data_IF_111836225216
#
_entry.id   IF_111836225216
#
_cell.length_a   1.000
_cell.length_b   1.000
_cell.length_c   1.000
_cell.angle_alpha   90.00
_cell.angle_beta   90.00
_cell.angle_gamma   90.00
#
_symmetry.space_group_name_H-M   'P 1'
#
loop_
_entity.id
_entity.type
_entity.pdbx_description
1 polymer ?
#
# COMPACT_ATOMS: atom_id res chain seq x y z
N UNK A 1 -81.06 37.42 48.96
CA UNK A 1 -79.97 36.53 48.19
C UNK A 1 -79.24 37.38 47.54
N UNK A 2 -77.89 37.01 47.27
CA UNK A 2 -77.05 36.25 47.49
C UNK A 2 -75.66 36.53 48.35
N UNK A 3 -75.39 35.49 48.64
CA UNK A 3 -74.07 35.41 50.23
C UNK A 3 -72.83 36.27 49.91
N UNK A 4 -72.12 36.34 51.06
CA UNK A 4 -70.82 36.99 50.72
C UNK A 4 -69.96 35.61 51.52
N UNK A 5 -68.65 35.08 50.86
CA UNK A 5 -67.90 34.62 51.69
C UNK A 5 -66.16 34.14 50.88
N UNK A 6 -65.81 34.72 50.60
CA UNK A 6 -64.45 34.14 51.41
C UNK A 6 -63.27 32.98 50.41
N UNK A 7 -62.41 32.76 49.75
CA UNK A 7 -61.07 32.32 49.79
C UNK A 7 -60.23 32.99 49.03
N UNK A 8 -58.81 32.89 49.85
CA UNK A 8 -57.91 32.24 49.82
C UNK A 8 -56.89 32.07 48.34
N UNK A 9 -55.88 33.14 48.26
CA UNK A 9 -54.75 32.79 47.56
C UNK A 9 -54.22 31.92 47.39
N UNK A 10 -54.04 31.46 45.76
CA UNK A 10 -54.06 29.97 45.18
C UNK A 10 -53.26 30.75 44.72
N UNK A 11 -52.61 31.58 43.58
CA UNK A 11 -52.42 32.24 42.71
C UNK A 11 -51.00 32.03 42.73
N UNK A 12 -50.13 31.51 42.83
CA UNK A 12 -48.59 31.30 43.23
C UNK A 12 -48.00 30.07 43.85
N UNK A 13 -48.64 28.80 42.85
CA UNK A 13 -47.71 27.44 42.86
C UNK A 13 -47.79 27.07 41.30
N UNK A 14 -47.99 27.34 40.18
CA UNK A 14 -48.16 26.92 39.42
C UNK A 14 -46.64 27.14 38.07
N UNK A 15 -45.51 27.08 38.68
CA UNK A 15 -44.67 27.54 37.69
C UNK A 15 -43.44 26.37 38.33
N UNK A 16 -43.79 25.54 38.90
CA UNK A 16 -42.02 24.75 39.74
C UNK A 16 -43.43 23.61 39.32
N UNK A 17 -43.38 22.75 38.61
CA UNK A 17 -43.73 20.77 38.03
C UNK A 17 -43.86 20.49 36.54
N UNK A 18 -42.29 21.21 36.22
CA UNK A 18 -42.14 20.38 34.51
C UNK A 18 -40.78 19.91 34.85
N UNK A 19 -40.12 19.29 35.36
CA UNK A 19 -39.63 18.52 35.25
C UNK A 19 -38.85 17.78 33.57
N UNK A 20 -38.01 18.38 33.02
CA UNK A 20 -36.70 17.83 32.02
C UNK A 20 -37.93 16.18 31.27
N UNK A 21 -38.35 16.82 29.99
CA UNK A 21 -38.25 16.20 29.18
C UNK A 21 -37.65 16.90 27.80
N UNK A 22 -36.46 17.48 28.17
CA UNK A 22 -35.26 17.07 27.02
C UNK A 22 -35.24 15.72 26.91
N UNK A 23 -35.91 15.08 25.91
CA UNK A 23 -35.17 13.74 25.25
C UNK A 23 -33.49 14.28 24.67
N UNK A 24 -32.84 14.03 25.21
CA UNK A 24 -31.24 13.90 24.63
C UNK A 24 -31.78 12.84 23.70
N UNK A 25 -32.58 13.29 22.37
CA UNK A 25 -32.08 12.62 21.17
C UNK A 25 -30.03 12.23 20.84
N UNK A 26 -29.63 11.13 21.73
CA UNK A 26 -28.51 11.33 21.29
C UNK A 26 -28.27 10.87 19.87
N UNK A 27 -27.40 12.15 19.48
CA UNK A 27 -26.89 11.65 17.77
C UNK A 27 -26.48 10.75 18.19
N UNK A 28 -26.59 9.27 17.40
CA UNK A 28 -26.35 8.47 16.97
C UNK A 28 -24.81 8.99 16.50
N UNK A 29 -24.25 8.89 15.97
CA UNK A 29 -23.41 9.48 15.27
C UNK A 29 -22.81 8.50 14.67
N UNK A 30 -23.82 8.64 13.46
CA UNK A 30 -24.06 7.53 12.21
C UNK A 30 -22.84 7.62 11.53
N UNK A 31 -21.58 7.36 11.87
CA UNK A 31 -20.52 7.08 10.69
C UNK A 31 -21.09 6.50 9.49
N UNK A 32 -20.67 7.43 8.63
CA UNK A 32 -21.41 7.36 7.42
C UNK A 32 -20.36 6.23 6.97
N UNK A 33 -20.67 5.20 6.52
CA UNK A 33 -20.04 3.97 5.55
C UNK A 33 -19.48 4.95 4.32
N UNK A 34 -18.00 4.44 4.51
CA UNK A 34 -17.15 5.33 3.35
C UNK A 34 -18.06 3.95 1.81
N UNK A 35 -18.05 4.74 1.22
CA UNK A 35 -17.97 3.78 -0.29
C UNK A 35 -17.24 3.48 -1.33
N UNK A 36 -15.88 3.95 -1.12
CA UNK A 36 -14.99 2.71 -2.07
C UNK A 36 -13.47 3.06 -1.02
N UNK A 37 -12.33 2.20 -1.47
CA UNK A 37 -11.21 2.92 -1.12
C UNK A 37 -10.22 3.05 -2.26
N UNK A 38 -9.26 3.92 -2.03
CA UNK A 38 -7.78 4.03 -2.93
C UNK A 38 -6.62 3.69 -1.89
N UNK A 39 -5.47 3.90 -2.72
CA UNK A 39 -4.51 3.38 -2.20
C UNK A 39 -3.65 4.36 -3.11
N UNK A 40 -2.29 4.72 -2.37
CA UNK A 40 -1.55 5.72 -2.89
C UNK A 40 -0.20 5.11 -2.36
N UNK A 41 0.75 4.38 -2.96
CA UNK A 41 2.00 3.46 -2.52
C UNK A 41 2.97 4.48 -3.13
N UNK A 42 4.11 4.32 -2.09
CA UNK A 42 4.97 5.30 -2.63
C UNK A 42 6.42 4.66 -2.27
N UNK A 43 7.24 4.56 -3.09
CA UNK A 43 9.03 4.38 -3.38
C UNK A 43 9.69 5.40 -3.40
N UNK A 44 10.25 6.29 -2.28
CA UNK A 44 10.80 7.46 -2.33
C UNK A 44 12.37 7.41 -3.19
N UNK A 45 12.70 6.29 -2.96
CA UNK A 45 14.30 5.80 -3.05
C UNK A 45 14.60 5.39 -4.33
N UNK A 46 15.66 5.42 -4.76
CA UNK A 46 16.44 4.59 -5.83
C UNK A 46 18.02 4.01 -5.14
N UNK A 47 18.74 3.48 -6.22
CA UNK A 47 19.81 2.94 -6.02
C UNK A 47 19.75 1.64 -6.12
N UNK A 48 20.71 0.23 -5.77
CA UNK A 48 20.54 -0.87 -5.78
C UNK A 48 20.36 -1.19 -4.33
N UNK A 49 21.19 -0.58 -3.32
CA UNK A 49 21.55 -0.39 -2.15
C UNK A 49 20.26 -0.27 -1.51
N UNK A 50 18.77 0.06 -2.02
CA UNK A 50 17.59 0.58 -1.96
C UNK A 50 16.68 -0.39 -1.83
N UNK A 51 16.78 -1.49 -2.75
CA UNK A 51 15.60 -2.52 -2.81
C UNK A 51 15.07 -3.05 -2.07
N UNK A 52 15.01 -2.96 -0.53
CA UNK A 52 13.71 -2.75 0.14
C UNK A 52 12.72 -2.00 -0.29
N UNK A 53 13.19 -0.75 -0.13
CA UNK A 53 11.92 0.29 -0.21
C UNK A 53 11.27 0.09 -1.67
N UNK A 54 11.31 -0.63 -2.75
CA UNK A 54 10.64 -1.12 -3.63
C UNK A 54 10.09 -2.35 -3.36
N UNK A 55 10.95 -3.40 -2.56
CA UNK A 55 9.83 -4.56 -2.25
C UNK A 55 8.94 -4.19 -1.22
N UNK A 56 8.84 -3.14 -0.16
CA UNK A 56 8.28 -2.62 0.58
C UNK A 56 6.58 -2.41 -0.31
N UNK A 57 7.21 -1.54 -0.62
CA UNK A 57 5.96 -1.12 -1.61
C UNK A 57 5.13 -1.66 -2.32
N UNK A 58 5.42 -2.57 -3.15
CA UNK A 58 5.17 -3.89 -4.38
C UNK A 58 4.36 -4.91 -2.84
N UNK A 59 4.97 -5.22 -2.09
CA UNK A 59 4.32 -6.08 -1.37
C UNK A 59 3.08 -5.92 -0.87
N UNK A 60 2.93 -4.09 0.04
CA UNK A 60 1.68 -3.72 0.34
C UNK A 60 0.96 -3.45 -0.90
N UNK A 61 1.27 -3.19 -2.29
CA UNK A 61 0.50 -3.14 -3.59
C UNK A 61 -0.11 -4.72 -3.83
N UNK A 62 0.98 -5.75 -3.58
CA UNK A 62 -0.04 -7.25 -3.46
C UNK A 62 -0.86 -7.49 -2.71
N UNK A 63 -0.85 -7.01 -1.29
CA UNK A 63 -1.82 -7.00 0.06
C UNK A 63 -3.19 -6.28 -0.27
N UNK A 64 -2.90 -4.94 -0.95
CA UNK A 64 -4.12 -4.66 -1.10
C UNK A 64 -5.55 -4.82 -2.00
N UNK A 65 -4.07 -5.09 -3.16
CA UNK A 65 -5.12 -6.66 -4.53
C UNK A 65 -5.55 -7.31 -3.94
N UNK A 66 -5.20 -8.00 -3.08
CA UNK A 66 -5.24 -9.60 -2.28
C UNK A 66 -6.83 -9.27 -1.82
N UNK A 67 -7.00 -8.21 -0.92
CA UNK A 67 -7.86 -7.34 -0.55
C UNK A 67 -9.04 -6.86 -1.35
N UNK A 68 -8.76 -6.54 -2.35
CA UNK A 68 -9.56 -6.71 -3.79
C UNK A 68 -9.62 -5.28 -3.84
N UNK A 69 -9.14 -4.35 -3.93
CA UNK A 69 -8.50 -2.84 -4.46
C UNK A 69 -8.05 -2.86 -5.75
N UNK A 70 -9.48 -2.26 -6.42
CA UNK A 70 -8.64 -3.02 -8.07
C UNK A 70 -7.70 -2.07 -8.67
N UNK A 71 -6.90 -2.20 -9.53
CA UNK A 71 -5.84 -1.23 -9.83
C UNK A 71 -6.37 0.17 -10.38
N UNK A 72 -7.15 0.46 -11.05
CA UNK A 72 -7.67 2.03 -11.26
C UNK A 72 -8.11 2.60 -10.02
N UNK A 73 -8.08 2.07 -8.69
CA UNK A 73 -8.50 2.73 -7.41
C UNK A 73 -6.76 2.71 -6.97
N UNK A 74 -5.53 2.04 -7.15
CA UNK A 74 -4.14 1.90 -6.66
C UNK A 74 -3.29 2.93 -7.80
N UNK A 75 -2.50 4.54 -6.97
CA UNK A 75 -1.48 4.91 -7.48
C UNK A 75 -0.33 3.83 -7.11
N UNK A 76 0.32 3.76 -8.03
CA UNK A 76 1.87 3.05 -7.42
C UNK A 76 2.56 4.08 -8.17
N UNK A 77 3.90 4.31 -7.35
CA UNK A 77 5.19 5.11 -7.72
C UNK A 77 6.52 4.65 -7.42
N UNK A 78 7.03 3.85 -8.28
CA UNK A 78 8.15 3.43 -8.06
C UNK A 78 9.47 4.05 -8.28
N UNK A 79 10.61 4.66 -7.46
CA UNK A 79 11.55 6.00 -7.94
C UNK A 79 12.66 5.26 -8.66
N UNK A 80 12.45 3.98 -8.59
CA UNK A 80 14.05 2.99 -9.78
C UNK A 80 12.91 1.83 -10.15
N UNK A 81 13.62 0.82 -10.71
CA UNK A 81 13.57 -0.40 -11.43
C UNK A 81 14.92 -1.02 -11.01
N UNK A 82 14.35 -1.74 -9.72
CA UNK A 82 15.37 -2.94 -9.37
C UNK A 82 15.17 -4.13 -9.91
N UNK A 83 13.98 -4.49 -10.68
CA UNK A 83 13.82 -5.64 -11.06
C UNK A 83 14.64 -5.86 -12.69
N UNK A 84 14.94 -4.47 -13.36
CA UNK A 84 15.84 -4.68 -14.64
C UNK A 84 17.00 -4.03 -14.26
N UNK A 85 17.88 -3.79 -13.01
CA UNK A 85 19.04 -3.65 -12.61
C UNK A 85 20.04 -4.72 -13.04
N UNK A 86 21.25 -4.70 -13.86
CA UNK A 86 21.86 -5.11 -14.11
C UNK A 86 23.01 -6.24 -13.05
N UNK A 87 22.66 -5.32 -11.36
CA UNK A 87 22.79 -6.28 -10.39
C UNK A 87 21.80 -7.44 -9.34
N UNK A 88 20.83 -7.34 -10.12
CA UNK A 88 19.95 -8.06 -10.25
C UNK A 88 20.19 -9.84 -10.69
N UNK A 89 20.60 -10.64 -9.94
CA UNK A 89 20.64 -12.25 -10.39
C UNK A 89 19.48 -12.63 -11.04
N UNK A 90 18.29 -12.06 -10.58
CA UNK A 90 17.02 -12.97 -10.88
C UNK A 90 16.37 -11.76 -11.79
N UNK A 91 16.69 -11.24 -13.33
CA UNK A 91 16.40 -10.47 -14.05
C UNK A 91 14.43 -10.53 -14.00
N UNK A 92 14.01 -9.53 -14.44
CA UNK A 92 12.20 -8.89 -14.53
C UNK A 92 11.56 -9.80 -13.12
N UNK A 93 12.67 -9.74 -11.85
CA UNK A 93 12.12 -10.27 -10.71
C UNK A 93 12.33 -9.67 -9.67
N UNK A 94 11.45 -9.64 -8.23
CA UNK A 94 11.77 -8.94 -6.99
C UNK A 94 11.24 -9.73 -5.96
N UNK A 95 11.78 -9.90 -4.72
CA UNK A 95 11.56 -10.51 -3.71
C UNK A 95 11.82 -9.75 -2.46
N UNK A 96 10.79 -10.15 -1.42
CA UNK A 96 10.97 -9.64 -0.15
C UNK A 96 11.30 -10.48 0.66
N UNK A 97 11.70 -11.60 0.47
CA UNK A 97 12.43 -12.63 1.39
C UNK A 97 12.88 -13.73 0.70
N UNK A 98 14.06 -14.40 1.23
CA UNK A 98 15.40 -15.29 1.27
C UNK A 98 14.71 -16.38 0.08
N UNK A 99 13.40 -17.23 0.75
CA UNK A 99 12.96 -17.85 0.34
C UNK A 99 12.65 -17.99 -1.72
N UNK A 100 12.50 -16.54 -2.21
CA UNK A 100 12.24 -16.05 -3.33
C UNK A 100 11.06 -16.97 -3.63
N UNK A 101 10.00 -17.16 -2.99
CA UNK A 101 8.48 -17.93 -3.28
C UNK A 101 7.41 -16.65 -4.03
N UNK A 102 7.54 -15.67 -3.72
CA UNK A 102 6.92 -14.94 -4.56
C UNK A 102 7.64 -13.56 -4.82
N UNK A 103 7.42 -13.71 -6.41
CA UNK A 103 8.19 -12.40 -7.08
C UNK A 103 7.04 -11.27 -7.18
N UNK A 104 7.46 -10.38 -6.66
CA UNK A 104 6.57 -8.93 -6.48
C UNK A 104 6.44 -8.18 -7.17
N UNK A 105 7.23 -8.33 -8.61
CA UNK A 105 7.08 -7.33 -9.61
C UNK A 105 6.32 -8.02 -10.61
N UNK A 106 6.13 -9.54 -10.83
CA UNK A 106 5.60 -10.14 -12.48
C UNK A 106 4.34 -9.68 -13.09
N UNK A 107 4.15 -9.99 -13.70
CA UNK A 107 2.98 -9.38 -14.58
C UNK A 107 1.83 -8.84 -14.61
N UNK A 108 0.94 -8.76 -13.24
CA UNK A 108 0.25 -7.34 -12.81
C UNK A 108 0.24 -6.54 -12.42
N UNK A 109 1.47 -6.03 -12.14
CA UNK A 109 1.82 -4.86 -11.49
C UNK A 109 1.38 -3.27 -12.61
N UNK A 110 0.55 -2.48 -12.13
CA UNK A 110 0.51 -1.75 -12.94
C UNK A 110 1.22 -0.44 -12.39
N UNK A 111 2.49 0.25 -12.48
CA UNK A 111 3.18 1.24 -11.78
C UNK A 111 2.37 2.44 -12.79
N UNK A 112 1.74 3.39 -12.04
CA UNK A 112 1.89 4.50 -12.56
C UNK A 112 2.77 5.62 -13.27
N UNK A 113 3.56 5.74 -11.92
CA UNK A 113 5.14 6.83 -11.77
C UNK A 113 6.17 6.04 -11.67
N UNK A 114 6.59 5.89 -12.98
CA UNK A 114 8.45 5.11 -12.66
C UNK A 114 9.68 5.86 -13.00
N UNK A 115 10.37 5.63 -12.48
CA UNK A 115 11.44 6.33 -12.23
C UNK A 115 12.00 7.77 -11.87
N UNK A 116 12.22 8.69 -12.81
CA UNK A 116 12.36 10.19 -12.72
C UNK A 116 11.00 10.76 -12.78
N UNK A 117 9.80 10.13 -12.99
CA UNK A 117 8.33 10.47 -12.77
C UNK A 117 8.00 10.64 -10.93
N UNK A 118 8.74 9.93 -10.20
CA UNK A 118 8.17 9.74 -8.90
C UNK A 118 9.23 11.14 -8.58
N UNK A 119 8.72 12.40 -8.25
CA UNK A 119 9.15 13.69 -7.97
C UNK A 119 8.16 14.34 -7.29
N UNK A 120 8.90 15.15 -5.92
CA UNK A 120 7.79 15.69 -5.02
C UNK A 120 6.57 16.31 -5.91
N UNK A 121 7.11 16.76 -6.51
CA UNK A 121 5.64 17.54 -7.61
C UNK A 121 4.53 16.68 -8.04
N UNK A 122 5.30 15.56 -8.37
CA UNK A 122 4.13 14.88 -9.00
C UNK A 122 3.15 14.77 -8.16
N UNK A 123 3.98 14.01 -7.18
CA UNK A 123 3.79 13.67 -5.77
C UNK A 123 2.18 14.45 -5.43
N UNK A 124 2.84 15.56 -4.97
CA UNK A 124 1.66 16.71 -4.16
C UNK A 124 0.52 17.00 -5.49
N UNK A 125 0.81 16.65 -7.01
CA UNK A 125 -0.46 16.84 -7.61
C UNK A 125 -1.14 15.47 -7.49
N UNK A 126 -0.98 14.60 -7.58
CA UNK A 126 -1.47 13.07 -7.24
C UNK A 126 -2.68 13.51 -5.90
N UNK A 127 -1.87 14.27 -5.03
CA UNK A 127 -2.60 14.49 -4.09
C UNK A 127 -4.30 15.56 -3.81
N UNK A 128 -3.46 16.72 -4.38
CA UNK A 128 -4.07 17.88 -4.55
C UNK A 128 -4.89 18.04 -5.64
N UNK A 129 -5.27 16.86 -6.68
CA UNK A 129 -5.79 16.82 -8.12
C UNK A 129 -5.77 17.88 -8.77
N UNK A 130 -4.40 18.95 -8.76
CA UNK A 130 -4.06 19.55 -9.61
C UNK A 130 -2.99 19.31 -10.57
N UNK A 131 -3.20 18.35 -11.91
CA UNK A 131 -2.84 17.97 -12.74
C UNK A 131 -3.24 18.90 -14.40
N UNK A 132 -2.23 18.95 -15.52
CA UNK A 132 -2.52 19.33 -16.46
C UNK A 132 -3.70 18.19 -17.30
N UNK A 133 -4.44 19.10 -17.95
CA UNK A 133 -5.76 18.13 -18.67
C UNK A 133 -5.05 16.82 -19.66
N UNK A 134 -3.93 17.14 -19.78
CA UNK A 134 -3.32 15.90 -21.01
C UNK A 134 -2.62 14.30 -19.73
N UNK A 135 -2.83 14.76 -18.62
CA UNK A 135 -2.53 13.71 -17.73
C UNK A 135 -3.31 12.95 -17.75
N UNK A 136 -2.97 11.27 -17.99
CA UNK A 136 -4.21 9.91 -18.11
C UNK A 136 -4.58 9.83 -16.89
N UNK A 137 -6.09 9.44 -16.64
CA UNK A 137 -7.19 9.89 -15.82
C UNK A 137 -6.29 8.18 -15.06
N UNK A 138 -5.39 7.43 -15.57
CA UNK A 138 -4.81 6.37 -14.99
C UNK A 138 -3.84 6.84 -13.48
N UNK A 139 -2.89 8.06 -13.57
CA UNK A 139 -1.96 8.59 -13.50
C UNK A 139 -2.94 9.75 -12.48
N UNK A 140 -4.41 9.53 -12.20
CA UNK A 140 -4.53 10.50 -11.19
C UNK A 140 -5.28 10.01 -9.49
N UNK A 141 -5.11 10.30 -8.62
CA UNK A 141 -6.20 9.85 -7.70
C UNK A 141 -7.40 10.80 -7.88
N UNK A 142 -8.52 9.93 -7.90
CA UNK A 142 -10.17 10.46 -8.31
C UNK A 142 -11.06 9.78 -7.38
N UNK A 143 -10.89 10.21 -6.15
CA UNK A 143 -11.11 9.94 -4.35
C UNK A 143 -12.23 11.43 -4.66
N UNK A 144 -13.09 10.66 -3.29
CA UNK A 144 -13.97 11.92 -3.22
C UNK A 144 -14.62 12.05 -1.95
N UNK A 145 -15.20 12.83 -1.18
CA UNK A 145 -16.15 13.18 -0.04
C UNK A 145 -16.25 11.33 0.85
N UNK A 146 -16.85 10.30 -0.07
CA UNK A 146 -16.89 9.73 0.45
C UNK A 146 -15.75 8.11 0.48
N UNK A 147 -14.63 8.47 0.51
CA UNK A 147 -13.45 8.02 -0.21
C UNK A 147 -12.33 7.88 0.74
N UNK A 148 -12.52 6.27 1.46
CA UNK A 148 -11.12 6.35 2.38
C UNK A 148 -10.19 6.13 1.43
N UNK A 149 -8.65 7.26 1.74
CA UNK A 149 -7.63 6.98 0.92
C UNK A 149 -6.32 6.07 2.30
N UNK A 150 -5.78 4.87 1.75
CA UNK A 150 -4.31 4.49 2.36
C UNK A 150 -3.12 5.60 1.84
N UNK A 151 -2.21 6.06 2.04
CA UNK A 151 -1.47 6.90 1.92
C UNK A 151 0.29 5.68 2.29
N UNK A 152 0.44 5.12 1.57
CA UNK A 152 1.83 4.36 2.39
C UNK A 152 2.97 5.19 1.36
N UNK A 153 4.31 5.04 2.42
CA UNK A 153 5.43 5.96 1.95
C UNK A 153 6.42 5.28 2.59
N UNK A 154 7.83 4.79 1.77
CA UNK A 154 8.80 4.20 2.53
C UNK A 154 10.02 4.61 1.60
N UNK A 155 10.89 5.27 2.26
CA UNK A 155 12.21 5.81 1.71
C UNK A 155 13.32 6.24 2.91
N UNK A 156 14.23 7.58 2.60
CA UNK A 156 15.01 7.64 3.26
C UNK A 156 14.58 9.10 4.11
N UNK A 157 14.80 8.94 4.97
CA UNK A 157 14.25 10.22 5.69
C UNK A 157 14.30 10.74 7.02
N UNK A 158 14.33 11.37 7.91
CA UNK A 158 14.82 12.57 9.18
C UNK A 158 13.99 13.19 9.59
N UNK A 159 14.52 14.33 10.70
CA UNK A 159 13.46 15.18 11.26
C UNK A 159 12.14 15.94 10.39
N UNK A 160 11.01 15.49 10.23
CA UNK A 160 10.51 16.40 9.43
C UNK A 160 10.38 16.45 7.77
N UNK A 161 11.13 15.28 7.75
CA UNK A 161 11.55 15.55 6.17
C UNK A 161 11.60 13.77 5.56
N UNK A 162 11.21 13.41 4.39
CA UNK A 162 11.87 12.29 3.41
C UNK A 162 12.21 12.43 2.44
N UNK A 163 13.01 12.09 1.58
CA UNK A 163 13.81 12.36 0.40
C UNK A 163 13.43 11.49 -0.68
N UNK A 164 13.32 12.34 -1.63
CA UNK A 164 13.06 11.85 -3.42
C UNK A 164 13.86 11.73 -3.78
N UNK A 165 14.18 10.65 -4.60
CA UNK A 165 15.07 10.57 -5.60
C UNK A 165 16.62 10.53 -5.29
N UNK A 166 16.46 10.36 -3.81
CA UNK A 166 17.81 10.89 -3.51
C UNK A 166 18.38 12.59 -3.59
N UNK A 167 17.56 13.48 -3.69
CA UNK A 167 18.13 15.29 -4.29
C UNK A 167 17.06 15.80 -3.81
N UNK A 168 15.60 15.82 -4.17
CA UNK A 168 14.55 16.11 -3.85
C UNK A 168 14.60 15.60 -1.69
N UNK A 169 13.70 16.77 -0.86
CA UNK A 169 12.66 16.61 -0.13
C UNK A 169 11.32 17.09 0.09
N UNK A 170 10.66 16.14 0.74
CA UNK A 170 9.41 16.56 1.01
C UNK A 170 9.35 17.06 2.28
N UNK A 171 9.16 17.90 2.83
CA UNK A 171 8.77 18.20 4.44
C UNK A 171 7.36 17.67 4.96
N UNK A 172 7.36 17.84 6.35
CA UNK A 172 6.00 17.48 7.17
C UNK A 172 4.95 18.27 7.00
N UNK A 173 5.22 19.77 6.80
CA UNK A 173 4.44 21.21 6.26
C UNK A 173 3.80 20.92 4.86
N UNK A 174 4.82 20.41 3.90
CA UNK A 174 4.11 20.02 2.36
C UNK A 174 3.13 19.00 2.43
N UNK A 175 3.25 17.94 3.19
CA UNK A 175 1.96 16.95 3.41
C UNK A 175 0.88 17.46 4.10
N UNK A 176 0.64 18.58 5.38
CA UNK A 176 -0.23 19.10 6.05
C UNK A 176 -1.19 20.06 5.19
N UNK A 177 -0.32 21.03 3.90
CA UNK A 177 -0.97 21.77 3.11
C UNK A 177 -1.56 20.84 1.86
N UNK A 178 -0.91 19.32 1.94
CA UNK A 178 -1.10 19.04 0.74
C UNK A 178 -2.94 18.24 1.20
N UNK A 179 -2.49 17.69 2.27
CA UNK A 179 -4.30 17.55 3.19
C UNK A 179 -4.86 18.10 2.99
N UNK A 180 -4.41 19.42 3.64
CA UNK A 180 -5.68 20.38 3.81
C UNK A 180 -6.64 20.90 2.46
N UNK A 181 -5.32 21.02 1.13
CA UNK A 181 -6.58 20.68 0.25
C UNK A 181 -7.33 20.04 -0.25
N UNK A 182 -6.52 18.59 0.42
CA UNK A 182 -7.71 18.10 0.17
C UNK A 182 -8.66 17.74 0.89
N UNK A 183 -8.95 17.69 1.86
CA UNK A 183 -9.65 18.04 3.01
C UNK A 183 -10.61 18.98 2.02
N UNK A 184 -9.93 20.33 1.74
CA UNK A 184 -11.21 21.46 1.46
C UNK A 184 -12.05 21.37 -0.23
N UNK A 185 -11.31 20.56 -0.85
CA UNK A 185 -11.69 19.57 -2.13
C UNK A 185 -12.54 18.38 -1.96
N UNK A 186 -13.06 18.18 -0.81
CA UNK A 186 -13.41 17.38 -0.07
C UNK A 186 -12.91 15.66 -0.73
N UNK A 187 -11.65 16.01 -1.14
CA UNK A 187 -11.10 14.98 -1.56
C UNK A 187 -10.50 13.00 -0.50
N UNK A 188 -11.38 13.28 0.53
CA UNK A 188 -11.15 12.04 1.02
C UNK A 188 -12.31 12.11 2.80
N UNK A 189 -13.07 11.33 3.01
CA UNK A 189 -13.59 10.50 4.16
C UNK A 189 -13.00 10.86 5.12
N UNK A 190 -12.19 9.70 5.29
CA UNK A 190 -10.80 9.19 6.08
C UNK A 190 -9.55 8.92 5.45
N UNK A 191 -8.65 9.44 5.74
CA UNK A 191 -6.97 9.24 5.53
C UNK A 191 -5.47 8.60 6.27
N UNK A 192 -5.85 7.27 6.35
CA UNK A 192 -4.58 6.67 6.53
C UNK A 192 -3.66 6.82 6.34
N UNK A 193 -2.72 7.68 6.72
CA UNK A 193 -0.88 7.71 6.47
C UNK A 193 -0.11 6.58 7.12
N UNK A 194 0.56 6.02 6.46
CA UNK A 194 1.53 5.30 6.86
C UNK A 194 3.01 5.22 6.33
N UNK A 195 3.79 5.51 7.52
CA UNK A 195 5.42 6.21 6.78
C UNK A 195 6.48 5.48 6.97
N UNK A 196 6.90 4.56 6.57
CA UNK A 196 8.25 3.61 6.55
C UNK A 196 9.64 4.15 6.70
N UNK A 197 10.12 5.38 7.49
CA UNK A 197 11.35 5.97 7.40
C UNK A 197 11.88 6.11 8.71
N UNK A 198 13.21 6.12 8.71
CA UNK A 198 14.33 7.05 10.05
C UNK A 198 12.86 8.35 10.46
N UNK A 199 13.06 8.70 11.94
CA UNK A 199 11.84 9.44 12.33
C UNK A 199 11.47 9.65 11.92
N UNK A 200 9.81 8.64 11.42
CA UNK A 200 8.51 8.79 10.05
C UNK A 200 7.83 9.43 11.60
N UNK A 201 7.69 9.35 12.67
CA UNK A 201 6.65 10.19 13.26
C UNK A 201 6.71 12.04 13.13
N UNK A 202 7.90 11.68 13.43
CA UNK A 202 7.90 13.88 12.93
C UNK A 202 7.80 14.38 11.27
N UNK A 203 6.86 13.45 10.49
CA UNK A 203 6.22 13.91 9.55
C UNK A 203 4.84 14.18 9.92
N UNK A 204 4.05 13.44 10.55
CA UNK A 204 2.78 14.06 10.98
C UNK A 204 2.44 14.47 12.58
N UNK A 205 3.65 15.69 12.65
CA UNK A 205 3.54 16.24 13.86
C UNK A 205 2.94 17.68 13.42
N UNK A 206 2.74 18.23 12.02
CA UNK A 206 2.43 19.44 11.59
C UNK A 206 1.29 19.07 11.09
N UNK A 207 0.50 17.87 10.69
CA UNK A 207 -0.97 18.28 10.37
C UNK A 207 -2.13 18.32 10.93
N UNK A 208 -2.72 18.89 10.33
CA UNK A 208 -4.11 19.76 11.31
C UNK A 208 -5.26 19.66 10.74
N UNK A 209 -5.54 18.98 9.27
CA UNK A 209 -6.74 18.56 8.81
C UNK A 209 -7.57 17.76 9.56
N UNK A 210 -8.88 17.46 9.72
CA UNK A 210 -9.32 15.86 10.45
C UNK A 210 -9.74 14.74 9.29
N UNK A 211 -9.87 13.91 9.89
CA UNK A 211 -10.31 12.34 9.28
C UNK A 211 -8.69 11.91 9.30
N UNK A 212 -7.92 12.43 9.61
CA UNK A 212 -6.64 12.21 9.10
C UNK A 212 -6.22 11.02 10.25
N UNK A 213 -5.91 9.66 9.83
CA UNK A 213 -4.93 8.79 10.92
C UNK A 213 -3.53 8.81 10.37
N UNK A 214 -2.39 9.03 11.15
CA UNK A 214 -1.08 8.75 11.00
C UNK A 214 -0.20 7.80 11.97
N UNK A 215 0.88 7.22 10.78
CA UNK A 215 1.59 6.16 11.58
C UNK A 215 3.06 6.29 11.14
N UNK A 216 3.36 6.16 11.65
CA UNK A 216 5.52 6.12 11.36
C UNK A 216 5.97 5.20 12.11
N UNK A 217 7.04 4.69 11.54
CA UNK A 217 7.36 3.15 11.82
C UNK A 217 8.49 3.53 13.08
N UNK A 218 9.28 4.69 13.11
CA UNK A 218 10.03 5.10 14.28
C UNK A 218 9.91 6.27 15.07
N UNK A 219 9.93 6.93 16.65
CA UNK A 219 9.81 8.29 16.87
C UNK A 219 11.21 9.32 16.39
N UNK A 220 10.93 10.11 16.58
CA UNK A 220 11.70 11.26 16.43
C UNK A 220 13.18 10.75 17.77
N UNK A 221 14.55 11.16 17.02
CA UNK A 221 15.76 10.67 17.19
C UNK A 221 15.74 9.46 17.19
N UNK A 222 15.02 8.10 16.49
CA UNK A 222 15.17 7.18 16.16
C UNK A 222 15.66 6.69 14.68
N UNK A 223 16.28 5.83 14.43
CA UNK A 223 16.10 5.08 12.93
C UNK A 223 14.90 4.11 12.85
N UNK A 224 15.01 3.94 11.55
CA UNK A 224 14.30 2.30 11.05
C UNK A 224 15.34 1.83 11.01
N UNK A 225 14.52 0.55 10.89
CA UNK A 225 15.30 -0.41 10.66
C UNK A 225 15.21 -1.48 9.15
N UNK A 226 15.96 -2.40 8.16
CA UNK A 226 15.88 -3.61 7.73
C UNK A 226 15.84 -4.43 8.51
N UNK A 227 15.00 -5.36 7.73
CA UNK A 227 15.04 -7.18 8.83
C UNK A 227 15.98 -7.74 8.70
N UNK A 228 15.84 -8.34 7.11
CA UNK A 228 16.90 -9.52 6.74
C UNK A 228 17.82 -9.53 5.45
N UNK A 229 18.91 -9.70 5.20
CA UNK A 229 19.61 -9.97 4.09
C UNK A 229 18.91 -11.16 3.11
N UNK A 230 19.54 -10.90 2.07
CA UNK A 230 19.52 -11.58 0.56
C UNK A 230 20.76 -12.00 -0.01
N UNK A 231 21.46 -12.73 0.39
CA UNK A 231 22.25 -13.15 -0.01
C UNK A 231 22.56 -13.45 -1.46
N UNK A 232 21.88 -13.83 -2.39
CA UNK A 232 21.69 -13.59 -3.74
C UNK A 232 21.46 -12.60 -4.45
N UNK A 233 20.64 -11.27 -3.47
CA UNK A 233 20.69 -10.21 -4.01
C UNK A 233 21.76 -9.31 -3.82
N UNK A 234 22.07 -9.47 -2.57
CA UNK A 234 23.25 -8.87 -1.83
C UNK A 234 22.86 -7.64 -1.00
N UNK A 235 22.09 -7.72 -1.07
CA UNK A 235 21.47 -6.40 0.08
C UNK A 235 20.16 -6.95 1.00
N UNK A 236 19.86 -6.23 1.70
CA UNK A 236 18.06 -5.93 2.17
C UNK A 236 17.29 -6.25 1.67
N UNK A 237 16.33 -6.71 1.93
CA UNK A 237 14.87 -7.12 0.55
C UNK A 237 13.13 -6.56 1.20
N UNK A 238 13.76 -6.22 2.52
CA UNK A 238 12.57 -5.70 3.24
C UNK A 238 13.30 -5.15 4.66
N UNK A 239 11.92 -3.86 5.03
CA UNK A 239 12.09 -3.23 6.27
C UNK A 239 11.24 -4.23 7.24
N UNK A 240 11.82 -3.75 8.08
CA UNK A 240 10.97 -4.60 9.89
C UNK A 240 9.63 -3.98 10.25
N UNK A 241 9.42 -2.97 9.88
CA UNK A 241 7.93 -2.25 9.80
C UNK A 241 6.86 -2.75 8.82
N UNK A 242 7.18 -2.78 7.81
CA UNK A 242 6.86 -3.39 6.77
C UNK A 242 6.68 -4.36 6.56
N UNK A 243 7.93 -5.59 6.99
CA UNK A 243 8.01 -7.34 7.06
C UNK A 243 6.96 -7.25 8.30
N UNK A 244 6.83 -6.76 9.10
CA UNK A 244 5.65 -6.86 10.34
C UNK A 244 4.18 -6.29 10.01
N UNK A 245 4.07 -5.76 9.18
CA UNK A 245 2.89 -5.14 8.36
C UNK A 245 2.44 -6.55 7.42
N UNK A 246 2.70 -6.99 6.75
CA UNK A 246 2.57 -8.02 6.20
C UNK A 246 2.17 -9.17 6.50
N UNK A 247 3.43 -9.49 7.55
CA UNK A 247 3.11 -10.89 8.43
C UNK A 247 1.14 -10.69 9.45
N UNK A 248 1.05 -9.55 9.79
CA UNK A 248 -0.19 -9.28 10.48
C UNK A 248 -1.57 -9.72 9.04
N UNK A 249 -0.92 -8.92 7.72
CA UNK A 249 -1.99 -8.73 6.86
C UNK A 249 -1.74 -10.82 5.99
N UNK A 250 -0.77 -11.55 6.30
CA UNK A 250 -0.72 -12.82 5.73
C UNK A 250 -2.10 -13.54 5.98
N UNK A 251 -2.80 -13.66 6.72
CA UNK A 251 -3.94 -15.08 6.91
C UNK A 251 -5.24 -13.77 6.98
N UNK A 252 -5.36 -12.78 6.56
CA UNK A 252 -6.92 -11.98 6.16
C UNK A 252 -7.21 -11.85 5.00
N UNK A 253 -8.31 -12.20 5.07
CA UNK A 253 -9.15 -12.00 3.79
C UNK A 253 -9.95 -10.77 4.07
N UNK A 254 -11.38 -10.60 3.06
CA UNK A 254 -11.60 -9.40 2.53
C UNK A 254 -12.68 -9.09 3.93
N UNK A 255 -13.24 -10.14 4.20
CA UNK A 255 -14.38 -10.32 5.35
C UNK A 255 -13.79 -10.45 7.05
N UNK A 256 -12.02 -10.21 7.08
CA UNK A 256 -11.77 -10.31 8.75
C UNK A 256 -12.79 -9.03 9.11
N UNK A 257 -12.25 -8.94 10.31
CA UNK A 257 -12.83 -7.97 11.58
C UNK A 257 -11.61 -7.52 12.01
N UNK A 258 -10.12 -7.65 11.91
CA UNK A 258 -9.21 -7.22 12.85
C UNK A 258 -9.52 -5.76 12.56
N UNK A 259 -8.78 -4.77 13.45
CA UNK A 259 -9.18 -3.43 13.90
C UNK A 259 -7.76 -2.68 13.54
N UNK A 260 -7.60 -1.43 13.37
CA UNK A 260 -6.33 -1.02 13.07
C UNK A 260 -5.54 -0.56 14.71
N UNK A 261 -6.13 -1.26 15.67
CA UNK A 261 -5.86 -1.17 17.13
C UNK A 261 -5.42 -2.25 16.98
N UNK A 262 -5.67 -3.33 16.42
CA UNK A 262 -5.19 -4.44 17.13
C UNK A 262 -4.25 -4.34 15.26
N UNK A 263 -3.93 -4.35 14.43
CA UNK A 263 -2.59 -4.21 13.81
C UNK A 263 -1.77 -3.25 14.53
N UNK A 264 -2.25 -2.14 15.17
CA UNK A 264 -0.65 -1.23 15.67
C UNK A 264 -0.44 -1.78 17.46
N UNK A 265 -1.33 -2.90 17.70
CA UNK A 265 -0.85 -3.57 18.99
C UNK A 265 0.11 -4.80 17.91
N UNK A 266 0.09 -5.28 17.44
CA UNK A 266 1.07 -6.24 16.82
C UNK A 266 2.58 -5.73 17.02
N UNK A 267 2.72 -4.13 16.90
CA UNK A 267 4.14 -4.18 16.70
C UNK A 267 4.93 -3.76 17.90
N UNK A 268 5.60 -4.90 18.41
CA UNK A 268 6.85 -4.62 19.27
C UNK A 268 7.83 -3.71 19.00
N UNK A 269 8.12 -3.08 19.95
CA UNK A 269 9.79 -2.47 20.03
C UNK A 269 10.67 -3.37 19.65
N UNK A 270 10.62 -4.44 20.35
CA UNK A 270 11.70 -5.21 20.42
C UNK A 270 11.81 -6.52 18.51
N UNK A 271 10.38 -6.17 18.00
CA UNK A 271 10.79 -6.77 16.63
C UNK A 271 11.33 -5.35 15.67
N UNK A 272 10.43 -4.65 15.81
CA UNK A 272 11.09 -3.40 14.99
C UNK A 272 12.84 -3.25 15.37
N UNK A 273 12.90 -2.65 16.54
CA UNK A 273 13.99 -1.99 16.77
C UNK A 273 13.95 -0.54 16.71
N UNK A 274 13.14 0.05 16.96
CA UNK A 274 12.20 1.02 16.63
C UNK A 274 10.93 1.40 17.29
N UNK A 275 10.52 2.01 18.07
CA UNK A 275 9.45 2.49 18.65
C UNK A 275 8.17 3.11 17.20
N UNK A 276 7.10 2.70 17.22
CA UNK A 276 6.30 2.89 16.44
C UNK A 276 5.70 3.87 17.29
N UNK A 277 5.17 4.94 15.99
CA UNK A 277 3.91 6.28 16.76
C UNK A 277 2.88 6.19 15.92
N UNK A 278 1.66 6.54 16.34
CA UNK A 278 0.90 6.77 15.89
C UNK A 278 -0.30 8.04 16.55
N UNK A 279 -0.44 8.95 15.30
CA UNK A 279 -1.52 10.47 15.76
C UNK A 279 -2.69 10.19 15.29
N UNK A 280 -3.65 10.37 16.68
CA UNK A 280 -5.00 10.26 16.32
C UNK A 280 -6.13 11.15 16.46
N UNK A 281 -5.44 12.11 17.06
CA UNK A 281 -6.32 13.26 17.60
C UNK A 281 -6.95 14.03 16.31
N UNK A 282 -6.93 13.63 15.08
CA UNK A 282 -7.30 14.60 13.68
C UNK A 282 -8.61 13.38 13.25
N UNK A 283 -8.66 11.96 14.02
CA UNK A 283 -9.29 10.68 13.37
C UNK A 283 -10.24 11.07 14.59
N UNK A 284 -11.85 10.97 14.27
CA UNK A 284 -12.92 10.65 15.00
C UNK A 284 -13.01 9.50 15.78
N UNK A 285 -12.95 8.51 14.68
CA UNK A 285 -13.19 7.07 15.14
C UNK A 285 -12.70 6.72 16.37
N UNK A 286 -12.70 5.39 17.18
CA UNK A 286 -12.25 4.76 17.72
C UNK A 286 -11.55 3.49 17.23
N UNK A 287 -10.28 3.50 17.34
CA UNK A 287 -9.65 2.59 16.80
C UNK A 287 -9.72 0.99 16.96
N UNK A 288 -10.45 0.65 18.27
CA UNK A 288 -10.89 -0.21 18.07
C UNK A 288 -12.04 -1.21 17.55
N UNK A 289 -12.51 0.08 16.60
CA UNK A 289 -13.75 -0.17 15.61
C UNK A 289 -13.73 0.34 14.24
N UNK A 290 -12.89 0.46 14.32
CA UNK A 290 -11.62 0.94 12.65
C UNK A 290 -11.49 -0.85 12.04
N UNK A 291 -11.67 -0.73 11.07
CA UNK A 291 -11.65 -1.82 10.45
C UNK A 291 -9.95 -1.77 9.72
N UNK A 292 -9.58 -2.90 9.93
CA UNK A 292 -8.20 -2.77 8.82
C UNK A 292 -8.79 -2.90 6.87
N UNK A 293 -9.98 -3.69 6.82
CA UNK A 293 -10.82 -3.09 5.48
C UNK A 293 -11.07 -2.07 5.18
N UNK A 294 -11.02 -1.16 6.22
CA UNK A 294 -12.04 0.17 5.89
C UNK A 294 -11.02 1.01 5.02
N UNK A 295 -9.49 1.08 4.87
CA UNK A 295 -8.64 1.33 4.20
C UNK A 295 -7.85 0.09 3.38
N UNK A 296 -7.39 -0.82 3.55
CA UNK A 296 -6.47 -2.20 2.45
C UNK A 296 -7.61 -2.96 2.20
N UNK A 297 -9.36 -3.43 2.05
CA UNK A 297 -9.82 -4.05 1.18
C UNK A 297 -10.82 -3.30 0.30
N UNK A 298 -11.14 -3.84 -0.47
CA UNK A 298 -12.97 -3.69 -1.53
C UNK A 298 -13.98 -3.16 -0.70
N UNK A 299 -14.62 -1.97 -1.11
CA UNK A 299 -16.09 -1.88 -0.60
C UNK A 299 -16.80 -2.76 -1.51
N UNK A 300 -17.41 -4.20 -1.38
CA UNK A 300 -17.83 -4.66 -2.18
C UNK A 300 -19.61 -4.25 -1.98
N UNK A 301 -20.08 -3.61 -3.14
CA UNK A 301 -21.82 -3.05 -3.59
C UNK A 301 -22.60 -4.47 -3.98
N UNK A 302 -22.74 -5.26 -3.08
CA UNK A 302 -23.49 -6.17 -3.69
C UNK A 302 -25.17 -5.29 -3.79
N UNK A 303 -25.02 -5.00 -5.37
CA UNK A 303 -26.53 -4.81 -6.12
C UNK A 303 -26.93 -6.39 -5.98
N UNK A 304 -28.15 -6.62 -5.60
CA UNK A 304 -28.96 -7.61 -5.77
C UNK A 304 -29.69 -7.28 -7.32
N UNK A 305 -29.30 -8.00 -7.92
CA UNK A 305 -30.11 -7.74 -9.47
C UNK A 305 -31.73 -8.53 -9.16
N UNK A 306 -32.75 -7.82 -9.09
CA UNK A 306 -34.40 -8.76 -8.55
C UNK A 306 -34.58 -10.02 -9.98
N UNK A 307 -34.17 -9.57 -10.98
CA UNK A 307 -33.75 -10.60 -12.18
C UNK A 307 -32.71 -11.99 -12.50
N UNK A 308 -32.86 -12.76 -12.45
CA UNK A 308 -31.75 -13.87 -13.14
C UNK A 308 -31.27 -12.97 -14.34
N UNK A 309 -30.14 -12.49 -14.83
CA UNK A 309 -29.81 -12.42 -15.93
C UNK A 309 -30.59 -13.48 -17.33
N UNK A 310 -31.45 -12.92 -18.52
CA UNK A 310 -32.03 -13.60 -19.17
C UNK A 310 -30.88 -13.44 -20.20
N UNK A 311 -30.11 -14.42 -20.45
CA UNK A 311 -29.37 -14.74 -21.58
C UNK A 311 -30.13 -14.77 -22.95
N UNK A 312 -29.95 -14.49 -23.86
CA UNK A 312 -30.83 -14.60 -25.10
C UNK A 312 -31.24 -16.12 -25.65
N UNK A 313 -31.99 -16.78 -25.02
CA UNK A 313 -32.46 -18.30 -24.98
C UNK A 313 -33.46 -18.02 -26.41
N UNK A 314 -33.01 -17.93 -27.39
CA UNK A 314 -33.47 -17.82 -28.92
C UNK A 314 -34.28 -18.88 -29.26
N UNK A 315 -35.72 -19.44 -28.44
CA UNK A 315 -36.21 -20.12 -28.87
C UNK A 315 -37.82 -19.59 -28.64
N UNK A 316 -38.17 -19.01 -29.96
CA UNK A 316 -39.55 -18.76 -30.54
C UNK A 316 -40.50 -20.03 -30.93
N UNK A 317 -41.08 -20.85 -30.37
CA UNK A 317 -42.04 -21.69 -30.56
C UNK A 317 -43.04 -20.48 -31.54
N UNK A 318 -43.57 -20.71 -32.51
CA UNK A 318 -44.20 -19.85 -33.37
C UNK A 318 -44.84 -21.25 -33.91
N UNK A 319 -46.08 -21.48 -33.75
CA UNK A 319 -47.33 -22.61 -34.18
C UNK A 319 -47.61 -21.60 -35.78
N UNK A 320 -47.55 -22.12 -36.52
CA UNK A 320 -48.28 -21.49 -37.86
C UNK A 320 -49.09 -21.83 -38.13
N UNK A 321 -49.79 -20.53 -38.68
CA UNK A 321 -51.01 -20.37 -39.27
C UNK A 321 -50.73 -19.02 -40.58
N UNK A 322 -50.91 -19.50 -41.96
CA UNK A 322 -50.80 -19.56 -43.22
C UNK A 322 -51.42 -18.38 -43.60
N UNK A 323 -50.63 -17.60 -44.16
CA UNK A 323 -50.85 -16.79 -45.34
C UNK A 323 -50.18 -15.27 -45.78
N UNK A 324 -49.39 -15.82 -47.03
CA UNK A 324 -49.61 -14.33 -48.38
C UNK A 324 -47.92 -13.58 -47.77
N UNK A 325 -46.71 -13.56 -48.12
CA UNK A 325 -46.96 -13.08 -49.85
C UNK A 325 -45.71 -13.14 -50.17
N UNK A 326 -45.02 -13.66 -51.62
CA UNK A 326 -44.03 -14.05 -52.51
C UNK A 326 -43.53 -12.84 -52.40
N UNK A 327 -41.79 -12.47 -52.53
CA UNK A 327 -40.98 -11.91 -53.52
C UNK A 327 -40.02 -11.61 -52.59
N UNK A 328 -39.00 -12.15 -52.52
CA UNK A 328 -37.45 -11.33 -53.12
C UNK A 328 -36.43 -12.53 -52.42
N UNK A 329 -36.44 -13.67 -52.83
CA UNK A 329 -35.24 -14.86 -52.84
C UNK A 329 -33.73 -14.26 -54.35
N UNK A 330 -32.72 -14.27 -53.30
CA UNK A 330 -31.50 -13.92 -54.41
C UNK A 330 -31.07 -12.72 -53.42
N UNK A 331 -29.58 -12.87 -52.51
CA UNK A 331 -28.64 -13.37 -52.97
C UNK A 331 -27.61 -13.31 -51.74
N UNK A 332 -27.38 -14.57 -50.96
CA UNK A 332 -26.32 -15.32 -50.74
C UNK A 332 -24.97 -14.42 -50.66
N UNK A 333 -24.31 -14.99 -48.94
CA UNK A 333 -23.31 -15.05 -48.95
C UNK A 333 -22.10 -14.60 -49.24
N UNK A 334 -21.60 -14.16 -48.36
CA UNK A 334 -19.99 -13.85 -48.72
C UNK A 334 -19.10 -13.73 -46.87
N UNK A 335 -18.66 -14.79 -46.88
CA UNK A 335 -17.89 -14.66 -45.43
C UNK A 335 -16.70 -14.79 -45.99
N UNK A 336 -15.96 -14.33 -44.64
CA UNK A 336 -14.13 -13.83 -44.99
C UNK A 336 -13.39 -14.66 -44.11
N UNK A 337 -13.05 -15.22 -44.61
CA UNK A 337 -11.89 -16.03 -43.78
C UNK A 337 -10.42 -15.29 -43.86
N UNK A 338 -9.95 -15.36 -43.22
CA UNK A 338 -8.20 -14.87 -43.63
C UNK A 338 -7.27 -16.11 -42.66
N UNK A 339 -6.96 -16.17 -43.83
CA UNK A 339 -5.42 -17.93 -43.53
C UNK A 339 -4.38 -17.00 -42.87
N UNK A 340 -4.20 -17.96 -41.46
CA UNK A 340 -2.54 -17.59 -41.13
C UNK A 340 -2.02 -19.23 -40.95
N UNK A 341 -0.77 -19.18 -42.12
CA UNK A 341 0.05 -20.29 -42.19
C UNK A 341 0.71 -20.60 -41.35
N UNK A 342 0.64 -21.34 -40.59
CA UNK A 342 2.12 -22.23 -39.62
C UNK A 342 2.67 -22.89 -40.02
N UNK A 343 4.05 -22.56 -40.44
CA UNK A 343 5.42 -23.44 -41.15
C UNK A 343 5.56 -23.67 -39.91
N UNK A 344 5.67 -25.50 -39.74
CA UNK A 344 6.29 -26.25 -38.92
C UNK A 344 8.06 -26.48 -39.83
N UNK A 345 8.99 -26.19 -39.51
CA UNK A 345 10.33 -26.45 -39.59
C UNK A 345 11.62 -26.47 -38.18
N UNK A 346 11.91 -27.65 -37.88
CA UNK A 346 13.41 -27.77 -37.23
C UNK A 346 13.81 -27.68 -35.85
N UNK A 347 13.08 -29.09 -34.97
CA UNK A 347 13.86 -29.74 -34.02
C UNK A 347 14.95 -29.99 -34.72
N UNK A 348 16.60 -29.74 -34.03
CA UNK A 348 17.49 -30.57 -34.44
C UNK A 348 18.85 -29.51 -34.33
N UNK A 349 19.23 -29.57 -32.79
CA UNK A 349 20.85 -30.04 -32.57
C UNK A 349 21.58 -30.00 -31.24
N UNK A 350 21.48 -30.97 -30.95
CA UNK A 350 23.06 -31.59 -30.05
C UNK A 350 22.83 -31.18 -28.45
N UNK A 351 22.67 -31.77 -27.69
CA UNK A 351 23.06 -33.22 -26.95
C UNK A 351 24.60 -33.18 -27.49
N UNK A 352 25.46 -32.42 -26.51
CA UNK A 352 26.85 -33.45 -26.23
C UNK A 352 27.24 -32.48 -25.27
N UNK A 353 27.05 -32.51 -23.57
CA UNK A 353 28.06 -33.22 -23.15
C UNK A 353 28.19 -34.13 -22.24
N UNK A 354 28.49 -35.44 -21.96
CA UNK A 354 28.68 -36.31 -21.64
C UNK A 354 29.35 -36.24 -19.93
N UNK A 355 29.03 -36.86 -19.09
CA UNK A 355 29.47 -37.25 -17.84
C UNK A 355 31.26 -36.73 -17.42
N UNK A 356 30.95 -36.52 -15.73
CA UNK A 356 32.26 -37.08 -14.81
C UNK A 356 31.48 -37.43 -13.54
N UNK A 357 31.05 -38.39 -13.68
CA UNK A 357 30.98 -39.15 -12.05
C UNK A 357 32.22 -39.75 -11.98
N UNK A 358 32.38 -39.52 -10.71
CA UNK A 358 32.76 -40.86 -9.26
C UNK A 358 33.80 -40.22 -8.44
N UNK A 359 33.31 -39.69 -7.12
CA UNK A 359 33.37 -40.85 -5.81
C UNK A 359 33.50 -40.06 -4.81
N UNK A 360 32.35 -40.49 -3.97
CA UNK A 360 31.33 -40.77 -2.61
C UNK A 360 32.73 -40.68 -1.77
N UNK A 361 32.89 -39.47 -0.32
CA UNK A 361 32.58 -40.21 1.18
C UNK A 361 31.68 -39.76 1.75
N UNK A 362 30.78 -40.64 2.76
CA UNK A 362 29.91 -40.36 3.60
C UNK A 362 30.29 -39.87 4.81
N UNK A 363 29.64 -39.71 5.67
CA UNK A 363 29.05 -38.89 6.61
C UNK A 363 29.82 -38.73 8.11
N UNK A 364 30.02 -37.20 8.75
CA UNK A 364 30.14 -37.64 10.12
C UNK A 364 31.10 -35.87 10.87
N UNK A 365 29.70 -35.43 11.87
CA UNK A 365 30.25 -35.40 12.77
C UNK A 365 30.89 -33.49 13.17
N UNK A 366 30.85 -32.23 12.99
CA UNK A 366 30.56 -31.84 14.65
C UNK A 366 32.30 -31.38 14.89
N UNK A 367 32.25 -29.67 15.08
CA UNK A 367 32.90 -29.77 15.96
C UNK A 367 34.09 -28.72 16.02
N UNK A 368 34.61 -27.72 16.64
CA UNK A 368 35.43 -26.79 17.14
C UNK A 368 36.65 -26.01 15.88
N UNK A 369 36.46 -24.94 16.56
CA UNK A 369 37.44 -23.35 16.74
C UNK A 369 38.30 -23.70 15.38
N UNK A 370 38.36 -21.74 15.51
CA UNK A 370 40.07 -21.31 15.27
C UNK A 370 40.21 -19.86 15.18
N UNK A 371 40.44 -18.81 16.48
CA UNK A 371 40.49 -17.81 16.06
C UNK A 371 42.10 -17.39 15.76
N UNK A 372 42.86 -18.28 15.23
CA UNK A 372 44.11 -18.01 14.62
C UNK A 372 43.86 -17.10 13.70
N UNK A 373 43.07 -17.35 12.94
CA UNK A 373 42.70 -17.03 11.11
C UNK A 373 42.65 -14.97 11.21
N UNK A 374 42.04 -14.48 12.69
CA UNK A 374 41.63 -12.90 12.88
C UNK A 374 42.58 -12.76 13.62
N UNK A 375 43.59 -13.30 14.35
CA UNK A 375 44.40 -12.39 14.64
C UNK A 375 45.95 -11.90 13.93
N UNK A 376 45.65 -13.20 12.86
CA UNK A 376 47.47 -12.81 12.28
C UNK A 376 46.52 -11.99 11.18
N UNK A 377 45.15 -11.95 10.64
CA UNK A 377 44.66 -10.74 9.74
C UNK A 377 44.91 -9.20 10.40
N UNK A 378 44.60 -9.21 11.78
CA UNK A 378 44.55 -7.54 12.49
C UNK A 378 46.18 -7.39 12.70
N UNK A 379 47.28 -7.88 12.91
CA UNK A 379 48.71 -8.07 12.65
C UNK A 379 49.34 -7.84 11.07
N UNK A 380 48.51 -8.12 10.31
CA UNK A 380 49.09 -8.03 9.25
C UNK A 380 48.66 -6.34 8.83
N UNK A 381 47.67 -6.43 9.10
CA UNK A 381 46.77 -4.61 9.03
C UNK A 381 47.20 -3.39 9.59
N UNK A 382 48.03 -3.67 10.56
CA UNK A 382 49.09 -2.75 11.29
C UNK A 382 50.30 -2.85 11.18
N UNK A 383 50.71 -3.67 10.61
CA UNK A 383 52.36 -3.66 10.14
C UNK A 383 51.95 -3.14 8.62
N UNK A 384 50.72 -2.90 7.92
CA UNK A 384 50.70 -2.16 6.25
C UNK A 384 50.15 -0.49 7.20
N UNK A 385 49.59 -0.36 8.04
CA UNK A 385 49.30 1.12 8.53
C UNK A 385 51.41 1.70 8.74
N UNK A 386 51.71 1.39 9.84
CA UNK A 386 52.79 1.66 9.96
C UNK A 386 53.87 1.95 8.55
N UNK A 387 53.97 1.26 7.76
CA UNK A 387 54.85 1.51 6.56
C UNK A 387 54.21 2.46 6.06
N UNK A 388 53.05 2.67 6.05
CA UNK A 388 52.62 3.70 5.13
C UNK A 388 52.86 5.47 5.66
N UNK A 389 53.42 4.87 7.23
CA UNK A 389 53.49 6.73 8.12
C UNK A 389 54.97 7.18 8.01
N UNK A 390 56.08 6.46 6.88
CA UNK A 390 57.64 6.77 6.82
C UNK A 390 57.42 7.35 6.07
N UNK A 391 56.55 7.65 4.74
CA UNK A 391 57.20 7.73 3.70
C UNK A 391 56.37 9.51 2.94
N UNK A 392 56.36 10.41 4.12
CA UNK A 392 56.54 11.71 3.69
C UNK A 392 57.19 12.60 4.66
N UNK A 393 58.39 12.77 3.68
CA UNK A 393 58.65 14.42 4.30
C UNK A 393 58.62 15.03 3.61
N UNK A 394 58.42 16.69 4.14
CA UNK A 394 57.85 17.97 3.60
C UNK A 394 59.23 18.68 4.06
N UNK A 395 60.07 19.11 3.01
CA UNK A 395 60.09 20.30 2.76
C UNK A 395 61.23 20.66 1.57
#
# INVERSE_FOLDING_TARGET
MVMANMASSALLCWLVLLPALFAEVGAASTWTKHTNNWAVLVCTSRYWFNYRHMANTLSLYRTVKRLGIPDDHIILMLADDVACNARNMYPAQVFNNENHRLNLYGDHIEVDYRGYEVTVENFLRVLTGRHDAAVPRSKRLLSDEGSNVLLYMTGHGGDEFLKFQDSEEIQSRDLADAFAQMHGKRRYKELLVMVDTCQAATLHSQLYSPGILAVGSSKKGENSYSHHLDADVGVSVVDRFTYYTLQFFENLDIHSNATLQSLFDSYAPSLLMSHMDYRADLFSRPLDKVLVTDFFGSVMGIKHTEAAYVGFTGRSKRSMSSQRDSSLDRIMDVDHELPFEVSDEKEKELEDVKEFNVEKTGPGLLAADNDASVLLGLLALAAAVAISSITFPGS
#
